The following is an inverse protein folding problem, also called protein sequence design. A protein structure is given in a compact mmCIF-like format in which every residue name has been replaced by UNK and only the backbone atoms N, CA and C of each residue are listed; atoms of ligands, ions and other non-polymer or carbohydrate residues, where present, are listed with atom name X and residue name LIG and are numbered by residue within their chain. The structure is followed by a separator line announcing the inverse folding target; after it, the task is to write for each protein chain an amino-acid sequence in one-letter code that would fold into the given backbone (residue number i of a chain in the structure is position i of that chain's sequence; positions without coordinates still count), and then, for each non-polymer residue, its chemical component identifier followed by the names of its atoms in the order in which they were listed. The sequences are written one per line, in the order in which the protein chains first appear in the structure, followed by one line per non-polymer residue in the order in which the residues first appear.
data_IF_478444043995
#
_entry.id   IF_478444043995
#
_cell.length_a   1.000
_cell.length_b   1.000
_cell.length_c   1.000
_cell.angle_alpha   90.00
_cell.angle_beta   90.00
_cell.angle_gamma   90.00
#
_symmetry.space_group_name_H-M   'P 1'
#
loop_
_entity.id
_entity.type
_entity.pdbx_description
1 polymer ?
#
# COMPACT_ATOMS: atom_id res chain seq x y z
N UNK A 1 14.46 15.26 18.72
CA UNK A 1 13.26 15.91 19.04
C UNK A 1 13.54 16.91 17.73
N UNK A 2 12.97 16.75 16.18
CA UNK A 2 13.51 17.01 14.82
C UNK A 2 11.50 17.98 14.75
N UNK A 3 11.43 19.02 14.99
CA UNK A 3 10.53 19.58 14.70
C UNK A 3 10.34 19.32 13.38
N UNK A 4 9.71 18.52 12.67
CA UNK A 4 8.71 18.34 11.60
C UNK A 4 7.76 19.58 10.89
N UNK A 5 8.21 20.57 10.13
CA UNK A 5 7.64 21.91 9.71
C UNK A 5 6.13 21.45 9.43
N UNK A 6 5.24 21.42 9.81
CA UNK A 6 3.69 21.15 9.14
C UNK A 6 3.41 22.12 8.32
N UNK A 7 3.27 22.05 7.00
CA UNK A 7 2.63 22.92 5.70
C UNK A 7 0.99 22.98 5.87
N UNK A 8 0.27 24.55 6.45
CA UNK A 8 -0.73 23.92 6.33
C UNK A 8 -1.69 24.06 4.69
N UNK A 9 -3.12 23.06 4.39
CA UNK A 9 -3.81 23.28 3.57
C UNK A 9 -3.84 24.06 2.82
N UNK A 10 -3.53 25.38 2.90
CA UNK A 10 -3.47 27.00 2.61
C UNK A 10 -2.78 26.54 1.15
N UNK A 11 -1.45 25.69 1.67
CA UNK A 11 -0.63 25.63 0.06
C UNK A 11 -0.68 24.72 -0.62
N UNK A 12 -1.47 24.07 -0.37
CA UNK A 12 -1.67 22.68 -0.81
C UNK A 12 -2.96 22.77 -1.93
N UNK A 13 -2.65 23.31 -3.44
CA UNK A 13 -3.34 23.55 -4.61
C UNK A 13 -4.34 22.08 -4.43
N UNK A 14 -5.44 22.77 -4.33
CA UNK A 14 -6.43 22.30 -4.67
C UNK A 14 -6.54 22.29 -6.12
N UNK A 15 -7.34 20.72 -6.94
CA UNK A 15 -7.47 20.81 -8.13
C UNK A 15 -8.87 21.47 -8.58
N UNK A 16 -8.22 22.83 -9.18
CA UNK A 16 -9.91 23.68 -9.00
C UNK A 16 -10.54 22.92 -10.73
N UNK A 17 -11.77 22.75 -10.42
CA UNK A 17 -12.75 22.41 -11.62
C UNK A 17 -12.64 24.08 -12.48
N UNK A 18 -12.05 24.34 -13.88
CA UNK A 18 -12.12 25.38 -14.65
C UNK A 18 -12.68 24.34 -16.27
N UNK A 19 -13.84 24.29 -16.13
CA UNK A 19 -14.49 24.18 -17.44
C UNK A 19 -15.34 25.09 -17.49
N UNK A 20 -14.98 26.08 -18.35
CA UNK A 20 -16.11 26.79 -19.71
C UNK A 20 -15.82 27.93 -20.65
N UNK A 21 -15.65 27.94 -21.71
CA UNK A 21 -15.63 28.71 -23.02
C UNK A 21 -15.51 30.01 -23.05
N UNK A 22 -14.61 30.34 -24.22
CA UNK A 22 -15.04 30.99 -25.02
C UNK A 22 -13.45 31.60 -26.03
N UNK A 23 -13.78 31.26 -27.49
CA UNK A 23 -14.63 31.76 -28.10
C UNK A 23 -13.80 32.86 -29.43
N UNK A 24 -13.64 32.51 -29.98
CA UNK A 24 -12.87 33.35 -31.62
C UNK A 24 -11.93 33.81 -31.97
N UNK A 25 -11.35 33.47 -33.03
CA UNK A 25 -11.02 34.36 -34.41
C UNK A 25 -9.99 34.21 -34.35
N UNK A 26 -9.25 34.49 -35.28
CA UNK A 26 -8.01 35.06 -36.41
C UNK A 26 -6.80 34.67 -37.11
N UNK A 27 -7.56 34.77 -38.39
CA UNK A 27 -6.25 34.37 -39.65
C UNK A 27 -5.08 35.00 -39.35
N UNK A 28 -3.85 34.58 -39.71
CA UNK A 28 -2.55 34.79 -39.87
C UNK A 28 -1.92 34.18 -40.96
N UNK A 29 -1.92 34.21 -42.51
CA UNK A 29 -1.08 33.81 -43.59
C UNK A 29 0.08 34.46 -43.48
N UNK A 30 1.49 33.62 -43.55
CA UNK A 30 2.62 33.86 -43.86
C UNK A 30 3.67 33.05 -44.34
N UNK A 31 3.56 33.07 -45.93
CA UNK A 31 4.39 31.94 -46.77
C UNK A 31 5.71 33.23 -46.71
N UNK A 32 6.66 32.01 -46.36
CA UNK A 32 8.01 32.39 -47.36
C UNK A 32 8.73 30.84 -47.72
N UNK A 33 8.77 31.26 -49.28
CA UNK A 33 9.64 30.41 -50.49
C UNK A 33 11.05 30.79 -50.14
N UNK A 34 12.02 29.66 -50.01
CA UNK A 34 13.42 29.68 -50.49
C UNK A 34 14.14 28.77 -51.09
N UNK A 35 14.13 28.17 -52.18
CA UNK A 35 14.47 27.24 -53.42
C UNK A 35 16.08 27.05 -52.68
N UNK A 36 16.63 26.29 -53.60
CA UNK A 36 18.15 25.38 -53.72
C UNK A 36 18.54 24.34 -53.42
N UNK A 37 18.88 22.99 -54.30
CA UNK A 37 19.71 23.26 -55.37
C UNK A 37 21.23 22.50 -53.96
N UNK A 38 22.19 21.04 -54.72
CA UNK A 38 21.64 20.01 -55.67
C UNK A 38 22.94 19.51 -55.40
N UNK A 39 23.19 18.16 -55.87
CA UNK A 39 24.61 17.78 -55.74
C UNK A 39 24.50 16.50 -55.33
N UNK A 40 25.39 15.18 -55.39
CA UNK A 40 26.12 14.80 -56.58
C UNK A 40 27.24 14.12 -56.34
N UNK A 41 27.09 12.78 -55.37
CA UNK A 41 28.47 11.84 -55.19
C UNK A 41 28.10 10.43 -55.03
N UNK A 42 27.94 9.36 -55.69
CA UNK A 42 28.77 8.43 -56.12
C UNK A 42 30.14 8.32 -54.92
N UNK A 43 30.40 7.55 -54.09
CA UNK A 43 30.36 6.02 -54.33
C UNK A 43 31.83 5.33 -54.19
N UNK A 44 31.67 4.30 -52.89
CA UNK A 44 32.40 3.32 -52.60
C UNK A 44 32.23 2.28 -52.41
N UNK A 45 32.15 1.13 -53.26
CA UNK A 45 32.52 -0.19 -52.49
C UNK A 45 33.96 -0.65 -51.91
N UNK A 46 33.40 -1.12 -50.49
CA UNK A 46 34.11 -2.11 -50.41
C UNK A 46 33.91 -3.74 -50.29
N UNK A 47 34.18 -4.17 -51.02
CA UNK A 47 34.32 -5.96 -51.17
C UNK A 47 35.53 -6.82 -50.26
N UNK A 48 35.04 -7.79 -49.58
CA UNK A 48 35.85 -8.85 -48.97
C UNK A 48 35.98 -9.24 -47.71
N UNK A 49 35.09 -10.42 -47.01
CA UNK A 49 35.84 -11.25 -48.20
C UNK A 49 36.71 -12.45 -46.92
N UNK A 50 36.32 -13.83 -46.45
CA UNK A 50 37.07 -14.89 -46.26
C UNK A 50 37.33 -15.22 -45.04
N UNK A 51 36.95 -16.47 -44.42
CA UNK A 51 37.97 -17.54 -43.52
C UNK A 51 38.25 -17.68 -42.70
N UNK A 52 37.59 -18.03 -41.36
CA UNK A 52 37.71 -19.56 -41.65
C UNK A 52 38.49 -20.35 -40.52
N UNK A 53 37.97 -21.84 -39.88
CA UNK A 53 38.72 -22.43 -38.30
C UNK A 53 37.93 -22.37 -37.30
N UNK A 54 37.26 -23.24 -36.85
CA UNK A 54 37.57 -24.96 -37.31
C UNK A 54 38.55 -25.29 -35.86
N UNK A 55 38.33 -26.06 -35.07
CA UNK A 55 39.16 -26.65 -34.03
C UNK A 55 38.22 -26.58 -32.46
N UNK A 56 37.84 -27.72 -31.94
CA UNK A 56 38.61 -28.55 -30.96
C UNK A 56 38.90 -28.55 -30.08
N UNK A 57 38.09 -28.60 -28.81
CA UNK A 57 37.90 -29.94 -28.36
C UNK A 57 38.58 -29.90 -27.17
N UNK A 58 38.21 -30.10 -26.14
CA UNK A 58 38.99 -30.99 -24.53
C UNK A 58 37.58 -31.39 -23.39
N UNK A 59 37.35 -32.98 -23.95
CA UNK A 59 36.65 -33.26 -22.10
C UNK A 59 37.93 -33.47 -21.58
N UNK A 60 37.28 -33.21 -19.65
CA UNK A 60 38.20 -33.61 -18.99
C UNK A 60 37.26 -34.05 -18.23
N UNK A 61 37.13 -35.38 -17.82
CA UNK A 61 36.72 -36.04 -16.86
C UNK A 61 37.56 -35.65 -15.68
N UNK A 62 37.09 -36.01 -14.48
CA UNK A 62 37.06 -36.49 -13.27
C UNK A 62 35.89 -36.82 -12.05
N UNK A 63 35.42 -38.03 -11.83
CA UNK A 63 35.19 -38.49 -11.17
C UNK A 63 35.42 -38.36 -9.69
N UNK A 64 34.22 -38.60 -8.30
CA UNK A 64 34.48 -38.90 -7.34
C UNK A 64 34.75 -38.32 -5.91
N UNK A 65 33.89 -37.82 -5.20
CA UNK A 65 34.01 -38.25 -3.79
C UNK A 65 32.63 -38.68 -3.04
N UNK A 66 32.16 -39.77 -2.57
CA UNK A 66 31.55 -40.48 -1.62
C UNK A 66 32.11 -40.26 -0.15
N UNK A 67 31.19 -39.88 0.78
CA UNK A 67 31.38 -39.83 1.66
C UNK A 67 30.59 -39.73 3.14
N UNK A 68 29.89 -40.93 2.49
CA UNK A 68 29.01 -41.45 3.96
C UNK A 68 29.88 -41.63 5.13
N UNK A 69 29.42 -41.17 6.33
CA UNK A 69 29.79 -42.09 7.75
C UNK A 69 28.41 -41.97 8.66
N UNK A 70 27.78 -42.65 8.22
CA UNK A 70 26.69 -43.41 9.88
C UNK A 70 27.61 -43.44 11.06
N UNK A 71 26.53 -43.14 12.28
CA UNK A 71 27.54 -43.95 13.12
C UNK A 71 26.05 -42.83 14.08
N UNK A 72 25.44 -44.21 14.56
CA UNK A 72 24.51 -44.07 15.47
C UNK A 72 25.01 -44.43 16.79
N UNK A 73 24.78 -43.52 18.15
CA UNK A 73 24.18 -44.11 19.40
C UNK A 73 23.30 -43.79 19.96
N UNK A 74 22.48 -44.94 20.60
CA UNK A 74 21.27 -44.20 21.57
C UNK A 74 21.34 -44.68 23.29
N UNK A 75 20.28 -44.19 23.73
CA UNK A 75 19.76 -44.54 25.17
C UNK A 75 21.31 -43.96 26.49
N UNK A 76 20.11 -43.57 26.84
CA UNK A 76 20.36 -43.88 28.54
C UNK A 76 18.86 -43.35 29.50
N UNK A 77 18.28 -44.15 30.63
CA UNK A 77 17.61 -43.42 31.09
C UNK A 77 18.14 -43.23 32.66
N UNK A 78 18.03 -42.31 33.59
CA UNK A 78 17.45 -42.78 34.73
C UNK A 78 16.98 -41.78 35.38
N UNK A 79 15.44 -41.35 36.23
CA UNK A 79 15.40 -42.31 37.83
C UNK A 79 16.12 -41.12 38.56
N UNK A 80 15.78 -40.56 39.55
CA UNK A 80 14.48 -40.78 40.51
C UNK A 80 14.59 -39.46 41.35
N UNK A 81 13.21 -38.46 41.87
CA UNK A 81 12.32 -39.29 42.25
C UNK A 81 11.66 -38.22 43.88
N UNK A 82 10.41 -38.62 43.75
CA UNK A 82 9.36 -38.28 45.18
C UNK A 82 9.80 -37.03 45.64
N UNK A 83 9.02 -36.24 46.62
CA UNK A 83 8.04 -36.71 46.86
C UNK A 83 6.85 -35.65 47.69
N UNK A 84 5.51 -35.77 47.57
CA UNK A 84 4.51 -35.37 49.08
C UNK A 84 4.32 -34.01 49.05
N UNK A 85 2.73 -33.52 49.30
CA UNK A 85 2.16 -34.25 50.03
C UNK A 85 0.18 -33.00 49.89
N UNK A 86 -0.68 -33.79 49.36
CA UNK A 86 -1.99 -33.04 49.49
C UNK A 86 -2.41 -33.46 50.80
N UNK A 87 -3.09 -32.60 51.29
CA UNK A 87 -4.36 -32.85 52.63
C UNK A 87 -5.48 -31.65 52.63
N UNK A 88 -6.56 -32.35 51.98
CA UNK A 88 -7.69 -31.67 52.05
C UNK A 88 -8.64 -31.45 53.35
N UNK A 89 -9.39 -30.50 53.32
CA UNK A 89 -10.61 -31.14 54.19
C UNK A 89 -11.61 -29.62 54.32
N UNK A 90 -12.92 -29.83 53.99
CA UNK A 90 -14.03 -29.38 53.98
C UNK A 90 -14.59 -28.19 55.25
N UNK A 91 -15.87 -27.78 55.36
CA UNK A 91 -17.06 -27.21 55.56
C UNK A 91 -17.48 -25.89 55.60
N UNK A 92 -18.72 -25.68 55.19
CA UNK A 92 -19.77 -24.71 54.96
C UNK A 92 -20.62 -23.78 57.06
N UNK A 93 -21.51 -23.28 56.51
CA UNK A 93 -21.30 -21.96 56.85
C UNK A 93 -21.81 -21.10 58.12
N UNK A 94 -23.43 -20.28 58.09
CA UNK A 94 -23.16 -18.91 57.88
C UNK A 94 -23.16 -17.63 59.28
N UNK A 95 -24.05 -16.85 59.12
CA UNK A 95 -24.49 -15.80 59.22
C UNK A 95 -24.43 -14.13 59.23
N UNK A 96 -25.44 -13.42 58.56
CA UNK A 96 -25.97 -12.22 59.13
C UNK A 96 -26.05 -11.68 60.02
N UNK A 97 -25.64 -10.48 60.48
CA UNK A 97 -26.44 -9.45 61.45
C UNK A 97 -26.52 -8.02 60.86
N UNK A 98 -27.16 -7.51 61.55
CA UNK A 98 -27.91 -6.13 60.84
C UNK A 98 -27.98 -4.85 61.27
N UNK A 99 -27.61 -3.93 61.04
CA UNK A 99 -27.60 -2.60 61.47
C UNK A 99 -27.54 -2.09 62.81
N UNK A 100 -27.22 -0.57 63.10
CA UNK A 100 -28.14 0.20 63.50
C UNK A 100 -27.64 1.31 63.22
N UNK A 101 -28.62 2.24 62.56
CA UNK A 101 -28.98 3.85 62.50
C UNK A 101 -28.28 4.25 63.23
N UNK A 102 -27.96 5.81 63.23
CA UNK A 102 -28.47 7.16 64.06
C UNK A 102 -29.19 8.27 63.39
N UNK A 103 -29.58 9.14 63.67
CA UNK A 103 -30.45 10.29 63.55
C UNK A 103 -29.69 11.20 63.81
N UNK A 104 -29.99 12.83 62.77
CA UNK A 104 -30.02 14.46 63.89
C UNK A 104 -29.19 14.96 63.27
N UNK A 105 -29.85 16.05 62.29
CA UNK A 105 -29.70 17.35 62.66
C UNK A 105 -28.72 18.41 62.86
N UNK A 106 -28.74 19.55 61.59
CA UNK A 106 -28.29 20.83 62.05
C UNK A 106 -27.58 21.32 60.93
N UNK A 107 -28.94 22.64 60.75
CA UNK A 107 -29.24 23.84 59.66
C UNK A 107 -28.21 24.80 59.96
N UNK A 108 -27.51 25.22 58.67
CA UNK A 108 -27.63 26.30 58.64
C UNK A 108 -27.54 27.28 56.81
N UNK A 109 -28.39 27.56 56.32
CA UNK A 109 -28.53 29.14 55.46
C UNK A 109 -27.39 29.47 54.27
N UNK A 110 -27.23 29.26 53.25
CA UNK A 110 -28.06 30.17 52.19
C UNK A 110 -27.11 31.52 51.63
N UNK A 111 -26.79 31.41 50.52
CA UNK A 111 -26.28 32.24 49.66
C UNK A 111 -26.46 31.83 47.87
N UNK A 112 -27.16 31.79 47.62
CA UNK A 112 -28.22 32.33 46.44
C UNK A 112 -26.48 32.91 45.46
N UNK A 113 -26.78 32.21 44.18
CA UNK A 113 -25.76 32.78 42.90
C UNK A 113 -26.22 31.68 42.44
N UNK A 114 -27.27 30.34 41.88
CA UNK A 114 -27.49 29.55 40.55
C UNK A 114 -27.67 30.33 39.46
N UNK A 115 -27.40 30.79 38.90
CA UNK A 115 -27.21 31.33 37.43
C UNK A 115 -27.04 29.58 36.82
N UNK A 116 -28.31 29.39 36.57
CA UNK A 116 -28.30 28.08 35.60
C UNK A 116 -28.30 28.95 34.28
N UNK A 117 -27.25 28.51 33.65
CA UNK A 117 -26.74 28.61 32.88
C UNK A 117 -27.16 27.73 31.87
N UNK A 118 -28.67 27.50 31.29
CA UNK A 118 -29.24 26.65 30.22
C UNK A 118 -28.23 27.01 28.87
N UNK A 119 -27.43 25.87 29.05
CA UNK A 119 -26.22 25.32 28.32
C UNK A 119 -27.77 24.78 27.10
N UNK A 120 -28.07 25.62 25.97
CA UNK A 120 -28.50 24.85 25.26
C UNK A 120 -27.60 23.97 24.74
N UNK A 121 -28.11 22.73 24.57
CA UNK A 121 -27.55 21.70 24.23
C UNK A 121 -28.10 22.05 22.55
N UNK A 122 -27.01 22.54 21.86
CA UNK A 122 -27.08 22.66 20.52
C UNK A 122 -26.78 21.37 19.85
N UNK A 123 -28.14 20.67 20.02
CA UNK A 123 -27.87 19.20 19.55
C UNK A 123 -28.03 19.53 17.50
N UNK A 124 -26.89 20.03 17.17
CA UNK A 124 -27.06 20.52 16.49
C UNK A 124 -25.92 19.16 15.75
N UNK A 125 -27.17 18.21 14.73
CA UNK A 125 -26.00 17.16 14.67
C UNK A 125 -25.32 17.43 13.37
N UNK A 126 -24.16 17.27 14.28
CA UNK A 126 -23.16 17.45 13.61
C UNK A 126 -22.81 15.93 12.02
N UNK A 127 -23.11 17.24 11.10
CA UNK A 127 -22.67 16.74 9.59
C UNK A 127 -22.11 15.41 10.06
N UNK A 128 -21.96 13.81 8.95
CA UNK A 128 -21.14 12.82 9.41
C UNK A 128 -19.52 13.57 8.53
N UNK A 129 -18.59 13.34 8.92
CA UNK A 129 -17.34 13.90 7.88
C UNK A 129 -16.82 12.35 6.96
N UNK A 130 -16.41 13.16 6.27
CA UNK A 130 -15.46 11.78 5.54
C UNK A 130 -13.89 11.57 5.79
N UNK A 131 -13.50 10.91 5.98
CA UNK A 131 -12.21 10.63 6.42
C UNK A 131 -11.40 10.54 4.94
N UNK A 132 -9.93 11.09 5.60
CA UNK A 132 -9.18 11.10 3.96
C UNK A 132 -8.06 10.56 4.54
N UNK A 133 -7.33 9.67 3.55
CA UNK A 133 -5.82 8.93 3.58
C UNK A 133 -5.11 9.13 2.34
N UNK A 134 -4.15 10.18 2.41
CA UNK A 134 -3.38 10.30 1.34
C UNK A 134 -2.27 9.73 1.74
N UNK A 135 -1.64 8.55 0.75
CA UNK A 135 -0.30 8.04 0.43
C UNK A 135 0.61 8.83 -0.49
N UNK A 136 2.09 9.13 0.15
CA UNK A 136 3.07 9.10 -0.62
C UNK A 136 3.73 8.14 -0.77
N UNK A 137 3.99 7.70 -2.06
CA UNK A 137 4.52 6.28 -1.77
C UNK A 137 5.14 5.88 -3.60
N UNK A 138 5.63 5.11 -3.96
CA UNK A 138 6.20 4.50 -5.38
C UNK A 138 6.25 3.42 -5.31
N UNK A 139 6.24 2.47 -7.05
CA UNK A 139 6.17 1.29 -7.19
C UNK A 139 6.98 0.22 -6.10
N UNK A 140 8.47 0.68 -5.69
CA UNK A 140 9.09 0.04 -5.06
C UNK A 140 9.18 0.02 -3.60
N UNK A 141 8.05 1.07 -3.02
CA UNK A 141 7.66 0.93 -1.50
C UNK A 141 7.44 -0.33 -0.93
N UNK A 142 8.09 -1.41 -0.62
CA UNK A 142 7.75 -2.77 0.13
C UNK A 142 7.19 -2.16 1.39
N UNK A 143 7.13 -1.51 2.15
CA UNK A 143 6.36 -0.69 3.37
C UNK A 143 4.80 -0.67 2.65
N UNK A 144 4.91 0.72 1.89
CA UNK A 144 3.31 1.01 1.14
C UNK A 144 2.19 -0.64 0.34
N UNK A 145 3.43 -1.49 0.09
CA UNK A 145 2.86 -2.93 -0.50
C UNK A 145 2.52 -3.43 0.96
N UNK A 146 3.25 -3.78 1.76
CA UNK A 146 2.77 -4.40 3.35
C UNK A 146 1.69 -3.52 3.65
N UNK A 147 1.05 -2.95 3.84
CA UNK A 147 0.14 -1.69 4.76
C UNK A 147 -0.94 -1.96 3.68
N UNK A 148 -0.99 -2.14 2.60
CA UNK A 148 -2.18 -2.29 1.50
C UNK A 148 -3.50 -3.26 2.23
N UNK A 149 -3.37 -4.26 3.33
CA UNK A 149 -4.60 -5.17 3.68
C UNK A 149 -4.79 -4.33 4.58
N UNK A 150 -4.52 -2.91 5.70
CA UNK A 150 -4.94 -2.34 6.88
C UNK A 150 -5.71 -1.29 6.05
N UNK A 151 -5.40 -0.97 4.69
CA UNK A 151 -5.20 0.39 3.99
C UNK A 151 -7.29 -0.22 3.18
N UNK A 152 -7.54 -1.18 2.77
CA UNK A 152 -8.43 -1.71 2.56
C UNK A 152 -9.31 -2.26 3.32
N UNK A 153 -8.79 -2.53 4.72
CA UNK A 153 -9.90 -2.94 5.52
C UNK A 153 -10.34 -1.65 6.11
N UNK A 154 -9.79 -0.61 6.13
CA UNK A 154 -10.48 0.87 6.44
C UNK A 154 -11.46 1.20 5.39
N UNK A 155 -11.22 1.04 4.25
CA UNK A 155 -11.74 1.32 2.61
C UNK A 155 -13.30 0.33 2.91
N UNK A 156 -13.15 -1.26 3.47
CA UNK A 156 -14.04 -2.30 3.60
C UNK A 156 -14.91 -1.08 4.53
N UNK A 157 -14.37 -0.84 5.77
CA UNK A 157 -15.23 -0.36 6.81
C UNK A 157 -15.92 0.98 7.07
N UNK A 158 -15.10 1.80 6.15
CA UNK A 158 -15.96 3.11 6.39
C UNK A 158 -16.88 3.30 4.69
N UNK A 159 -16.39 2.50 3.88
CA UNK A 159 -17.10 2.85 2.41
C UNK A 159 -17.13 3.86 2.05
N UNK A 160 -17.93 4.47 1.63
CA UNK A 160 -17.95 6.16 0.72
C UNK A 160 -18.08 7.15 1.96
N UNK A 161 -17.84 7.06 3.44
CA UNK A 161 -17.29 7.70 4.15
C UNK A 161 -16.00 8.00 4.38
N UNK A 162 -14.86 6.92 3.20
CA UNK A 162 -13.47 7.25 3.65
C UNK A 162 -13.18 7.58 2.39
N UNK A 163 -12.59 8.28 2.28
CA UNK A 163 -11.44 8.59 0.55
C UNK A 163 -9.92 8.07 0.81
N UNK A 164 -9.48 7.35 0.29
CA UNK A 164 -7.45 6.86 -0.23
C UNK A 164 -7.32 7.60 -1.39
N UNK A 165 -6.15 8.23 -1.11
CA UNK A 165 -5.80 8.70 -2.43
C UNK A 165 -4.42 8.66 -2.33
N UNK A 166 -3.69 8.75 -3.14
CA UNK A 166 -1.82 8.14 -3.71
C UNK A 166 -1.74 9.34 -4.27
N UNK A 167 -0.04 9.42 -3.71
CA UNK A 167 0.98 10.65 -4.51
C UNK A 167 2.00 10.14 -4.69
N UNK A 168 2.72 10.75 -5.40
CA UNK A 168 3.94 10.23 -6.07
C UNK A 168 4.85 10.90 -5.14
N UNK A 169 6.01 10.00 -4.95
CA UNK A 169 7.31 10.05 -4.67
C UNK A 169 8.54 10.66 -5.66
N UNK A 170 9.13 11.28 -5.43
CA UNK A 170 10.28 11.69 -6.28
C UNK A 170 11.09 10.48 -6.11
N UNK A 171 11.99 9.97 -7.82
CA UNK A 171 12.79 9.08 -7.94
C UNK A 171 13.86 9.31 -6.77
N UNK A 172 14.05 8.04 -5.75
CA UNK A 172 15.14 7.77 -5.30
C UNK A 172 15.97 6.28 -5.32
N UNK A 173 17.22 6.00 -4.57
CA UNK A 173 17.91 5.17 -4.59
C UNK A 173 17.22 4.07 -3.92
N UNK A 174 17.13 2.94 -4.30
CA UNK A 174 16.44 1.84 -3.55
C UNK A 174 17.84 1.20 -2.92
N UNK A 175 17.06 0.72 -1.27
CA UNK A 175 17.71 -0.37 -0.32
C UNK A 175 17.26 -1.77 -0.16
N UNK A 176 17.91 -2.90 -0.56
CA UNK A 176 17.56 -3.94 -0.05
C UNK A 176 17.31 -3.76 1.37
N UNK A 177 17.38 -3.82 1.98
CA UNK A 177 17.43 -3.45 3.55
C UNK A 177 16.16 -3.53 4.06
N UNK A 178 15.37 -2.06 3.51
CA UNK A 178 14.03 -1.85 3.27
C UNK A 178 13.17 -2.76 2.79
N UNK A 179 13.60 -3.54 2.05
CA UNK A 179 12.76 -4.86 1.69
C UNK A 179 12.82 -6.02 2.16
N UNK A 180 14.09 -6.16 2.73
CA UNK A 180 14.11 -7.27 3.47
C UNK A 180 13.45 -7.26 5.30
N UNK A 181 13.75 -6.15 5.53
CA UNK A 181 12.58 -5.39 6.98
C UNK A 181 10.89 -5.51 6.88
N UNK A 182 10.70 -5.38 5.28
CA UNK A 182 9.20 -5.59 5.22
C UNK A 182 8.71 -6.76 5.02
N UNK A 183 9.25 -7.44 3.99
CA UNK A 183 9.31 -9.14 3.86
C UNK A 183 9.25 -9.65 5.41
N UNK A 184 9.96 -9.30 6.35
CA UNK A 184 10.19 -10.01 7.49
C UNK A 184 8.51 -9.17 8.55
N UNK A 185 8.13 -8.27 8.15
CA UNK A 185 7.31 -8.00 9.02
C UNK A 185 5.74 -7.61 8.52
N UNK A 186 5.34 -8.10 7.73
CA UNK A 186 4.31 -8.02 6.94
C UNK A 186 4.13 -9.44 6.37
N UNK A 187 2.91 -9.64 6.29
CA UNK A 187 2.36 -11.31 5.44
C UNK A 187 2.34 -10.98 4.26
N UNK A 188 2.12 -9.71 3.67
CA UNK A 188 2.34 -9.87 2.14
C UNK A 188 3.39 -10.36 1.68
N UNK A 189 3.11 -11.07 0.58
CA UNK A 189 3.73 -11.66 -0.47
C UNK A 189 5.23 -10.85 -1.00
N UNK A 190 6.31 -11.65 -0.51
CA UNK A 190 7.75 -10.93 -1.14
C UNK A 190 8.07 -11.45 -2.07
N UNK A 191 8.76 -11.57 -3.52
CA UNK A 191 9.54 -12.08 -4.04
C UNK A 191 11.49 -11.61 -3.38
N UNK A 192 12.15 -13.43 -3.46
CA UNK A 192 13.69 -13.04 -3.04
C UNK A 192 13.85 -12.49 -4.66
N UNK A 193 15.00 -11.32 -3.93
CA UNK A 193 15.73 -10.22 -4.94
C UNK A 193 16.94 -10.25 -4.59
N UNK A 194 17.66 -10.92 -6.29
CA UNK A 194 19.16 -10.95 -5.83
C UNK A 194 19.59 -9.08 -6.00
N UNK A 195 19.63 -8.02 -6.41
CA UNK A 195 19.24 -7.16 -6.21
C UNK A 195 17.91 -5.94 -6.30
N UNK A 196 17.97 -4.82 -6.06
CA UNK A 196 16.95 -3.40 -6.61
C UNK A 196 17.78 -2.85 -7.59
N UNK A 197 17.03 -2.36 -8.75
CA UNK A 197 17.65 -1.07 -9.40
C UNK A 197 18.57 -0.15 -8.53
N UNK A 198 18.81 0.50 -9.31
CA UNK A 198 19.75 1.55 -8.54
C UNK A 198 18.71 2.29 -8.18
N UNK A 199 17.59 2.89 -8.87
CA UNK A 199 16.95 4.09 -8.69
C UNK A 199 15.28 3.33 -9.57
N UNK A 200 14.34 4.48 -8.41
CA UNK A 200 13.11 4.66 -8.82
C UNK A 200 12.12 5.40 -9.97
N UNK A 201 13.39 5.38 -10.83
CA UNK A 201 13.14 6.84 -11.54
C UNK A 201 12.27 6.39 -12.99
N UNK A 202 12.31 4.95 -13.59
CA UNK A 202 11.40 4.99 -14.57
C UNK A 202 10.38 4.81 -14.15
N UNK A 203 10.14 3.99 -13.51
CA UNK A 203 8.41 3.72 -12.99
C UNK A 203 7.74 4.45 -12.51
N UNK A 204 8.69 5.61 -11.18
CA UNK A 204 7.78 6.92 -11.40
C UNK A 204 7.73 7.70 -11.75
N UNK A 205 8.47 8.27 -12.92
CA UNK A 205 7.84 8.39 -14.12
C UNK A 205 7.24 8.21 -15.30
N UNK A 206 6.76 7.05 -15.09
CA UNK A 206 5.92 6.16 -15.47
C UNK A 206 4.36 6.73 -14.72
N UNK A 207 4.70 6.64 -14.12
CA UNK A 207 2.95 6.45 -12.96
C UNK A 207 2.84 8.10 -12.82
N UNK A 208 4.10 8.94 -13.20
CA UNK A 208 3.63 10.42 -13.46
C UNK A 208 2.38 10.77 -14.19
N UNK A 209 3.28 10.12 -15.35
CA UNK A 209 2.12 9.93 -16.50
C UNK A 209 0.81 9.26 -16.53
N UNK A 210 0.98 8.09 -16.06
CA UNK A 210 -0.91 7.36 -15.26
C UNK A 210 -1.53 8.56 -14.86
N UNK A 211 -0.94 8.94 -14.26
CA UNK A 211 -1.84 9.95 -12.92
C UNK A 211 -2.64 11.14 -14.11
N UNK A 212 -1.72 11.75 -14.96
CA UNK A 212 -2.55 12.07 -16.02
C UNK A 212 -3.67 11.74 -16.44
N UNK A 213 -3.82 10.74 -16.75
CA UNK A 213 -4.89 9.68 -17.68
C UNK A 213 -5.96 9.35 -16.72
N UNK A 214 -5.87 9.59 -15.56
CA UNK A 214 -6.90 9.32 -14.30
C UNK A 214 -6.46 8.93 -13.24
N UNK A 215 -7.07 9.07 -11.87
CA UNK A 215 -6.74 8.47 -10.74
C UNK A 215 -6.82 6.84 -10.32
N UNK A 216 -7.85 7.09 -10.92
CA UNK A 216 -8.32 4.78 -10.65
C UNK A 216 -7.50 3.84 -11.26
N UNK A 217 -6.92 4.60 -13.17
CA UNK A 217 -5.49 4.01 -14.01
C UNK A 217 -4.59 4.16 -12.98
N UNK A 218 -4.89 5.44 -12.72
CA UNK A 218 -3.07 5.61 -11.87
C UNK A 218 -3.15 4.76 -10.55
N UNK A 219 -4.10 4.07 -9.67
CA UNK A 219 -4.01 3.50 -8.70
C UNK A 219 -4.06 1.72 -8.57
N UNK A 220 -4.85 1.61 -10.00
CA UNK A 220 -4.54 0.46 -10.87
C UNK A 220 -3.24 0.17 -11.06
N UNK A 221 -2.18 0.79 -12.00
CA UNK A 221 -1.14 1.00 -12.26
C UNK A 221 0.15 0.53 -11.22
N UNK A 222 -0.10 1.16 -10.40
CA UNK A 222 0.30 1.41 -8.82
C UNK A 222 0.54 0.07 -8.57
N UNK A 223 -0.68 -0.83 -8.60
CA UNK A 223 -0.69 -1.87 -7.85
C UNK A 223 0.08 -2.96 -8.71
N UNK A 224 -0.59 -2.86 -10.11
CA UNK A 224 0.23 -4.15 -11.34
C UNK A 224 1.32 -3.73 -11.07
N UNK A 225 2.30 -2.50 -11.13
CA UNK A 225 4.15 -2.44 -10.47
C UNK A 225 4.20 -3.14 -9.20
N UNK A 226 3.45 -2.51 -8.44
CA UNK A 226 4.02 -3.44 -7.24
C UNK A 226 3.70 -5.03 -7.15
N UNK A 227 3.14 -5.51 -7.76
CA UNK A 227 2.85 -7.08 -7.74
C UNK A 227 3.85 -7.24 -8.74
N UNK A 228 4.34 -6.52 -9.83
CA UNK A 228 5.32 -7.43 -10.65
C UNK A 228 6.36 -7.41 -10.16
N UNK A 229 7.02 -5.95 -9.01
CA UNK A 229 8.55 -5.89 -8.68
C UNK A 229 8.52 -6.87 -7.61
N UNK A 230 7.51 -6.46 -6.37
CA UNK A 230 7.65 -7.49 -5.23
C UNK A 230 7.13 -8.88 -5.03
N UNK A 231 6.42 -9.05 -5.76
CA UNK A 231 5.63 -10.75 -6.12
C UNK A 231 6.46 -11.35 -7.15
N UNK A 232 6.09 -10.70 -8.25
CA UNK A 232 7.07 -11.58 -9.46
C UNK A 232 8.60 -11.10 -9.36
N UNK A 233 8.88 -10.72 -8.98
CA UNK A 233 10.72 -10.19 -8.53
C UNK A 233 11.04 -9.45 -10.23
N UNK A 234 9.81 -8.90 -10.78
CA UNK A 234 10.32 -8.26 -12.19
C UNK A 234 11.37 -7.32 -12.23
N UNK A 235 11.86 -6.49 -13.19
CA UNK A 235 12.65 -5.03 -13.24
C UNK A 235 11.88 -4.57 -13.68
N UNK A 236 10.95 -3.45 -12.79
CA UNK A 236 10.01 -2.48 -12.76
C UNK A 236 10.74 -1.54 -13.38
N UNK A 237 11.94 -1.44 -13.79
CA UNK A 237 12.93 -0.08 -14.43
C UNK A 237 12.83 -0.93 -15.74
N UNK A 238 12.60 -1.75 -16.52
CA UNK A 238 12.62 -2.23 -17.08
C UNK A 238 11.37 -1.03 -18.65
N UNK A 239 12.02 -0.41 -19.38
CA UNK A 239 10.62 0.34 -20.02
C UNK A 239 10.22 -0.32 -20.98
N UNK A 240 10.25 -1.99 -21.01
CA UNK A 240 9.54 -2.45 -22.30
C UNK A 240 8.37 -3.05 -21.10
N UNK A 241 8.85 -3.35 -20.26
CA UNK A 241 8.06 -4.00 -19.29
C UNK A 241 6.99 -3.04 -18.66
N UNK A 242 7.09 -2.17 -18.34
CA UNK A 242 6.68 -0.86 -17.85
C UNK A 242 5.47 -0.81 -18.79
N UNK A 243 5.49 -0.55 -20.05
CA UNK A 243 4.82 -0.22 -21.34
C UNK A 243 4.41 -1.40 -21.92
N UNK A 244 4.53 -2.25 -21.80
CA UNK A 244 3.18 -4.05 -21.49
C UNK A 244 2.42 -3.75 -20.11
N UNK A 245 3.05 -3.73 -19.02
CA UNK A 245 2.61 -3.80 -17.80
C UNK A 245 1.16 -2.38 -18.19
N UNK A 246 1.38 -1.26 -18.48
CA UNK A 246 0.19 -0.35 -18.66
C UNK A 246 -0.91 -0.92 -19.36
N UNK A 247 -0.49 -1.25 -20.95
CA UNK A 247 -1.15 -1.98 -21.66
C UNK A 247 -2.33 -2.99 -20.97
N UNK A 248 -1.93 -3.47 -20.08
CA UNK A 248 -2.42 -4.99 -19.82
C UNK A 248 -3.99 -4.51 -18.72
N UNK A 249 -4.02 -3.06 -18.14
CA UNK A 249 -4.61 -2.55 -17.21
C UNK A 249 -5.44 -1.59 -18.48
N UNK A 250 -5.17 -1.13 -19.44
CA UNK A 250 -5.72 -0.19 -20.45
C UNK A 250 -5.22 1.01 -20.52
N UNK A 251 -4.63 1.62 -19.74
CA UNK A 251 -3.56 2.84 -20.08
C UNK A 251 -3.12 3.20 -21.51
N UNK A 252 -3.18 4.25 -21.83
CA UNK A 252 -2.89 4.89 -23.40
C UNK A 252 -1.11 4.69 -23.10
N UNK A 253 -0.85 3.76 -23.72
CA UNK A 253 0.68 2.83 -24.38
C UNK A 253 1.48 4.36 -24.82
N UNK A 254 0.70 5.07 -25.67
CA UNK A 254 1.49 6.16 -26.84
C UNK A 254 1.17 7.33 -26.26
N UNK A 255 0.46 7.62 -25.48
CA UNK A 255 0.53 8.53 -24.10
C UNK A 255 1.75 8.63 -23.89
N UNK A 256 1.77 7.19 -22.96
CA UNK A 256 3.12 6.98 -21.31
C UNK A 256 4.74 6.88 -22.44
N UNK A 257 4.42 6.79 -23.39
CA UNK A 257 5.53 6.30 -24.51
C UNK A 257 6.07 7.92 -24.89
N UNK A 258 4.97 8.95 -25.40
CA UNK A 258 5.65 10.35 -25.89
C UNK A 258 5.90 11.00 -24.61
N UNK A 259 5.21 10.78 -23.26
CA UNK A 259 5.06 11.83 -22.51
C UNK A 259 5.99 11.36 -20.86
N UNK A 260 6.43 10.18 -21.31
CA UNK A 260 6.98 9.62 -20.41
C UNK A 260 8.44 10.73 -19.24
N UNK A 261 9.31 11.55 -20.50
CA UNK A 261 10.35 12.39 -19.60
C UNK A 261 10.23 13.55 -19.47
N UNK A 262 8.70 13.85 -19.87
CA UNK A 262 8.06 15.48 -19.30
C UNK A 262 7.19 15.30 -18.25
N UNK A 263 7.44 14.77 -17.40
CA UNK A 263 7.12 14.63 -15.94
C UNK A 263 7.92 14.88 -15.17
N UNK A 264 7.72 16.00 -14.44
CA UNK A 264 8.54 16.85 -13.58
C UNK A 264 8.25 16.56 -12.09
N UNK A 265 9.39 15.48 -12.09
CA UNK A 265 9.79 14.48 -10.85
C UNK A 265 9.82 15.64 -9.82
N UNK A 266 9.98 17.17 -10.06
CA UNK A 266 11.12 17.53 -9.54
C UNK A 266 10.17 18.52 -8.18
N UNK A 267 8.69 18.63 -8.64
CA UNK A 267 7.97 19.17 -8.06
C UNK A 267 6.89 18.48 -6.90
N UNK A 268 7.64 16.72 -6.87
CA UNK A 268 6.89 15.74 -5.95
C UNK A 268 7.37 16.18 -4.70
N UNK A 269 6.33 15.60 -3.94
CA UNK A 269 6.55 15.71 -2.31
C UNK A 269 7.42 15.23 -2.00
N UNK A 270 8.74 15.76 -1.53
CA UNK A 270 9.57 14.94 -0.27
C UNK A 270 9.23 14.64 0.49
N UNK A 271 9.79 13.28 1.08
CA UNK A 271 9.80 13.07 2.51
C UNK A 271 10.53 12.12 3.15
N UNK A 272 10.82 11.90 4.15
CA UNK A 272 11.54 11.42 5.44
C UNK A 272 12.13 10.19 4.95
N UNK A 273 10.41 9.25 5.22
CA UNK A 273 10.11 8.03 5.44
C UNK A 273 9.09 7.49 3.99
N UNK A 274 9.02 6.51 4.12
CA UNK A 274 7.87 5.72 3.38
C UNK A 274 7.69 4.72 3.61
N UNK A 275 5.96 4.24 3.28
CA UNK A 275 5.04 5.77 2.55
C UNK A 275 5.13 6.58 4.08
N UNK A 276 4.68 8.10 3.44
CA UNK A 276 4.49 9.15 4.26
C UNK A 276 3.13 9.23 4.37
N UNK A 277 2.16 9.11 5.25
CA UNK A 277 0.94 9.58 4.99
C UNK A 277 0.22 10.18 5.85
N UNK A 278 -1.33 10.90 5.49
CA UNK A 278 -1.72 11.70 6.45
C UNK A 278 -3.05 11.69 6.06
N UNK A 279 -3.38 11.51 7.33
CA UNK A 279 -5.21 10.95 8.26
C UNK A 279 -5.17 12.10 7.90
N UNK A 280 -6.78 12.09 7.63
CA UNK A 280 -7.28 13.89 7.96
C UNK A 280 -9.07 13.33 8.73
N UNK A 281 -9.95 13.76 9.23
CA UNK A 281 -10.88 13.70 9.16
C UNK A 281 -11.95 15.08 9.95
N UNK A 282 -12.38 16.19 9.01
CA UNK A 282 -12.96 17.01 10.28
C UNK A 282 -11.69 17.61 10.10
N UNK A 283 -11.55 18.43 11.88
CA UNK A 283 -10.22 19.25 11.61
C UNK A 283 -9.00 18.46 12.45
N UNK A 284 -9.08 17.17 12.69
CA UNK A 284 -7.97 15.95 12.71
C UNK A 284 -7.31 16.29 11.59
N UNK A 285 -5.77 16.33 11.44
CA UNK A 285 -4.65 15.84 10.45
C UNK A 285 -3.90 15.64 11.10
N UNK A 286 -3.43 13.96 10.74
CA UNK A 286 -2.32 13.11 11.55
C UNK A 286 -1.62 12.66 10.46
N UNK A 287 -0.21 13.25 10.42
CA UNK A 287 0.85 13.15 9.61
C UNK A 287 1.08 11.16 10.60
N UNK A 288 1.28 10.20 9.72
CA UNK A 288 1.77 8.96 9.92
C UNK A 288 3.12 8.77 8.93
N UNK A 289 3.86 7.96 9.63
CA UNK A 289 4.98 7.67 8.88
C UNK A 289 5.55 6.17 8.88
N UNK A 290 5.86 5.55 7.57
CA UNK A 290 6.30 4.46 7.50
C UNK A 290 4.91 3.05 7.78
N UNK A 291 3.78 3.53 8.81
CA UNK A 291 2.75 2.32 9.03
C UNK A 291 1.86 2.90 9.73
N UNK A 292 0.69 2.16 9.44
CA UNK A 292 -0.57 2.46 9.59
C UNK A 292 -1.24 0.87 9.78
N UNK A 293 -1.98 0.67 11.28
CA UNK A 293 -2.49 0.01 12.00
C UNK A 293 -3.85 0.80 11.89
N UNK A 294 -5.08 -0.53 11.97
CA UNK A 294 -6.34 -0.59 11.65
C UNK A 294 -6.88 0.00 13.02
N UNK A 295 -6.68 -0.62 14.14
CA UNK A 295 -7.53 -0.07 15.29
C UNK A 295 -7.06 1.19 16.17
N UNK A 296 -6.02 2.08 15.78
CA UNK A 296 -5.84 3.45 16.15
C UNK A 296 -6.92 4.39 15.08
N UNK A 297 -6.59 4.29 13.97
CA UNK A 297 -7.30 4.89 12.51
C UNK A 297 -8.35 4.69 12.39
N UNK A 298 -9.02 3.65 13.01
CA UNK A 298 -10.46 3.47 12.84
C UNK A 298 -11.27 3.80 14.18
N UNK A 299 -10.59 3.72 15.51
CA UNK A 299 -11.16 4.76 16.88
C UNK A 299 -10.59 6.38 16.54
N UNK A 300 -9.72 6.76 15.73
CA UNK A 300 -9.79 8.27 15.11
C UNK A 300 -10.78 9.02 14.40
N UNK A 301 -11.28 7.72 13.36
CA UNK A 301 -12.16 8.25 12.47
C UNK A 301 -13.95 8.76 12.88
N UNK A 302 -13.83 6.98 13.96
CA UNK A 302 -14.80 7.03 14.63
C UNK A 302 -15.01 8.23 15.37
N UNK A 303 -14.27 8.65 16.26
CA UNK A 303 -13.86 9.31 17.15
C UNK A 303 -13.96 11.41 16.74
N UNK A 304 -13.51 11.31 15.95
CA UNK A 304 -14.09 12.54 14.30
C UNK A 304 -15.75 12.44 13.75
N UNK A 305 -16.49 11.96 14.06
CA UNK A 305 -17.31 12.05 13.21
C UNK A 305 -17.44 10.89 11.75
N UNK A 306 -16.75 10.22 11.72
CA UNK A 306 -16.21 9.32 10.37
C UNK A 306 -17.16 8.25 10.46
N UNK A 307 -18.29 8.16 9.33
CA UNK A 307 -19.32 7.02 9.76
C UNK A 307 -19.16 5.96 8.82
N UNK A 308 -18.52 4.59 10.09
CA UNK A 308 -18.65 3.42 9.24
C UNK A 308 -20.10 2.56 8.39
N UNK A 309 -19.19 2.25 7.49
CA UNK A 309 -20.93 1.77 6.43
C UNK A 309 -21.53 0.78 7.01
N UNK A 310 -20.92 0.05 8.34
CA UNK A 310 -22.36 -1.04 8.79
C UNK A 310 -22.92 -2.28 8.09
N UNK A 311 -22.03 -2.32 6.57
CA UNK A 311 -22.61 -3.61 6.10
C UNK A 311 -21.21 -4.11 5.24
N UNK A 312 -21.81 -5.48 5.76
CA UNK A 312 -20.24 -6.11 5.12
C UNK A 312 -20.13 -6.48 3.89
N UNK A 313 -19.16 -6.40 3.38
CA UNK A 313 -18.81 -6.01 1.80
C UNK A 313 -18.88 -7.68 1.34
N UNK A 314 -19.49 -8.03 0.49
CA UNK A 314 -19.78 -9.24 -0.64
C UNK A 314 -18.46 -9.90 -0.86
N UNK A 315 -17.32 -11.48 -0.54
CA UNK A 315 -16.59 -10.92 -1.60
C UNK A 315 -16.17 -11.17 -2.69
N UNK A 316 -17.56 -11.40 -3.39
CA UNK A 316 -17.29 -11.34 -5.08
C UNK A 316 -17.10 -9.70 -5.23
N UNK A 317 -17.61 -9.02 -4.38
CA UNK A 317 -17.19 -7.29 -5.07
C UNK A 317 -16.09 -6.63 -4.53
N UNK A 318 -15.38 -6.95 -3.25
CA UNK A 318 -14.18 -6.78 -2.48
C UNK A 318 -13.19 -7.24 -3.92
N UNK A 319 -12.98 -8.55 -4.21
CA UNK A 319 -12.45 -9.27 -5.14
C UNK A 319 -12.58 -8.10 -6.76
N UNK A 320 -13.37 -8.06 -6.76
CA UNK A 320 -13.74 -7.13 -7.97
C UNK A 320 -13.15 -5.98 -8.31
N UNK A 321 -12.90 -5.35 -7.07
CA UNK A 321 -12.83 -3.83 -7.13
C UNK A 321 -11.34 -3.60 -7.15
N UNK A 322 -10.68 -5.08 -7.17
CA UNK A 322 -8.63 -4.90 -7.17
C UNK A 322 -8.16 -5.53 -7.85
N UNK A 323 -9.70 -6.62 -9.35
CA UNK A 323 -9.37 -7.44 -9.85
C UNK A 323 -8.58 -8.40 -9.39
N UNK A 324 -7.24 -8.46 -8.61
CA UNK A 324 -6.29 -9.63 -7.96
C UNK A 324 -6.52 -9.09 -6.49
N UNK A 325 -6.61 -9.76 -5.65
CA UNK A 325 -6.35 -9.63 -3.86
C UNK A 325 -5.51 -10.77 -2.91
N UNK A 326 -4.34 -10.53 -2.58
CA UNK A 326 -3.76 -11.53 -2.23
C UNK A 326 -4.91 -12.06 -0.67
N UNK A 327 -4.43 -13.77 -0.73
CA UNK A 327 -4.80 -14.03 0.18
C UNK A 327 -4.95 -13.16 1.50
N UNK A 328 -3.86 -12.57 2.17
CA UNK A 328 -3.76 -11.61 2.98
C UNK A 328 -4.64 -10.44 3.13
N UNK A 329 -4.90 -9.85 2.57
CA UNK A 329 -5.71 -8.86 2.02
C UNK A 329 -7.54 -9.17 2.21
N UNK A 330 -7.63 -10.39 1.41
CA UNK A 330 -9.06 -10.90 1.76
C UNK A 330 -8.91 -11.51 3.20
N UNK A 331 -8.58 -12.16 3.97
CA UNK A 331 -9.08 -12.30 4.98
C UNK A 331 -8.48 -11.06 6.07
N UNK A 332 -7.95 -10.05 6.31
CA UNK A 332 -7.80 -8.99 6.53
C UNK A 332 -8.61 -7.99 6.50
N UNK A 333 -9.50 -7.60 5.37
CA UNK A 333 -10.56 -6.98 4.97
C UNK A 333 -11.77 -7.40 4.99
N UNK A 334 -11.74 -8.75 5.18
CA UNK A 334 -13.04 -9.74 5.05
C UNK A 334 -13.12 -10.16 6.62
N UNK A 335 -12.73 -10.08 7.19
CA UNK A 335 -12.28 -11.14 8.35
C UNK A 335 -13.13 -12.33 8.25
N UNK A 336 -12.57 -12.88 6.98
CA UNK A 336 -12.41 -14.30 6.35
C UNK A 336 -11.39 -15.64 6.57
N UNK A 337 -11.44 -16.81 7.00
CA UNK A 337 -10.80 -17.47 6.74
C UNK A 337 -10.05 -18.17 5.20
N UNK A 338 -8.94 -18.89 5.14
CA UNK A 338 -8.52 -18.77 4.41
C UNK A 338 -8.91 -20.16 3.60
N UNK A 339 -9.58 -21.03 4.61
CA UNK A 339 -10.85 -22.05 4.27
C UNK A 339 -12.24 -21.83 3.23
N UNK A 340 -12.33 -20.77 4.37
CA UNK A 340 -13.21 -20.49 3.53
C UNK A 340 -13.56 -20.04 1.61
N UNK A 341 -12.31 -19.07 1.58
CA UNK A 341 -12.07 -19.25 -0.13
C UNK A 341 -11.84 -19.98 -0.90
N UNK A 342 -11.12 -21.07 -0.33
CA UNK A 342 -10.81 -22.60 -0.96
C UNK A 342 -12.45 -22.96 -1.06
N UNK A 343 -12.86 -23.13 -0.41
CA UNK A 343 -14.49 -23.75 -0.27
C UNK A 343 -15.91 -22.31 -1.44
N UNK A 344 -15.48 -21.85 -2.06
CA UNK A 344 -15.99 -20.48 -2.49
C UNK A 344 -15.80 -21.04 -4.01
N UNK A 345 -16.76 -21.43 -4.62
CA UNK A 345 -17.46 -21.45 -5.73
C UNK A 345 -17.48 -20.48 -7.13
N UNK A 346 -17.36 -19.36 -5.99
CA UNK A 346 -17.44 -17.74 -6.97
C UNK A 346 -16.02 -17.52 -7.17
N UNK A 347 -15.07 -17.91 -6.43
CA UNK A 347 -13.44 -17.29 -6.97
C UNK A 347 -12.65 -18.05 -6.92
N UNK A 348 -11.66 -18.34 -8.04
CA UNK A 348 -10.09 -19.04 -7.84
C UNK A 348 -9.09 -18.68 -7.37
N UNK A 349 -8.42 -19.45 -6.74
CA UNK A 349 -7.04 -18.99 -6.51
C UNK A 349 -6.19 -18.87 -8.04
N UNK A 350 -5.63 -18.11 -8.09
CA UNK A 350 -4.02 -17.71 -9.05
C UNK A 350 -3.07 -17.32 -8.52
N UNK A 351 -2.07 -18.20 -8.61
CA UNK A 351 -0.42 -18.00 -8.35
C UNK A 351 -0.13 -16.77 -9.43
N UNK A 352 0.83 -15.84 -8.99
CA UNK A 352 1.64 -14.52 -9.49
C UNK A 352 2.97 -14.46 -8.97
N UNK A 353 4.11 -15.02 -9.27
CA UNK A 353 5.28 -15.47 -8.47
C UNK A 353 5.37 -15.81 -7.59
N UNK A 354 5.73 -15.50 -6.21
CA UNK A 354 5.73 -15.88 -4.93
C UNK A 354 4.22 -15.43 -3.98
N UNK A 355 3.09 -14.73 -4.66
CA UNK A 355 1.93 -14.44 -4.35
C UNK A 355 0.87 -15.56 -4.44
N UNK A 356 0.35 -15.65 -3.80
CA UNK A 356 -1.49 -16.45 -3.46
C UNK A 356 -2.30 -15.68 -3.93
N UNK A 357 -2.73 -15.17 -4.77
CA UNK A 357 -4.33 -14.19 -5.05
C UNK A 357 -5.18 -15.12 -5.42
N UNK A 358 -6.48 -14.03 -5.62
CA UNK A 358 -7.83 -14.38 -5.79
C UNK A 358 -8.26 -13.34 -6.68
N UNK A 359 -9.12 -13.75 -7.92
CA UNK A 359 -10.07 -13.67 -8.71
C UNK A 359 -11.56 -13.90 -9.24
N UNK A 360 -12.54 -13.56 -9.13
CA UNK A 360 -13.75 -13.65 -9.64
C UNK A 360 -13.90 -14.54 -10.48
N UNK A 361 -14.47 -15.76 -10.57
CA UNK A 361 -14.61 -16.94 -11.63
C UNK A 361 -15.91 -16.18 -13.07
#
# INVERSE_FOLDING_TARGET
MTSVEVLPKSQRRSPSEDTTASGGGGEGSVSTTGSGGGGGGIGVVSTGGGSGGDGSGTEDDSDDDEGASDDDDPVDNTDDGEESGATTEEKEPPTIVEEPSNDSVGKQESQTGSESEETENDDRDEEPQIGEITVITDAWDSVGWGIEPVLKKLEVEFGVSLDISYELLPPRDLDIVDYEVAAERYEMPYAQLEGLPETSRLSTEALGVAQEQGQELFREYLRRLRIAALVEGRDIEDKDLLLNLAGEIGLDVDQLRKHWAEVDTEQLTEVDTTPQMWVSAGDLEIPKSGHIEFEPTYFAFVGNNVMPAGVPQPLTDFITEYDLATTVEVMKALDTERAQLKNSEKVQQVCLGVGEFWEVI
#
